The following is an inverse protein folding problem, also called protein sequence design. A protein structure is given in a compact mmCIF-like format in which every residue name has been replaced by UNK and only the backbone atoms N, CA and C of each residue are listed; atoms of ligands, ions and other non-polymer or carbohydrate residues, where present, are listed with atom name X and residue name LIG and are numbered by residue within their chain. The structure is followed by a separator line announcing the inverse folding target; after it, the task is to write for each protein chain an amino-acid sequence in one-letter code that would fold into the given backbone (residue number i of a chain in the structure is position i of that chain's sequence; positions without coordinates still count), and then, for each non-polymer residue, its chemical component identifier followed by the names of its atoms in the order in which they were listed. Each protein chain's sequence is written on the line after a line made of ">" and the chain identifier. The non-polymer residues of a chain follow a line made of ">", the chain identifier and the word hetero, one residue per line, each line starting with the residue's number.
data_IF_968022656315
#
_entry.id   IF_968022656315
#
_cell.length_a   1.000
_cell.length_b   1.000
_cell.length_c   1.000
_cell.angle_alpha   90.00
_cell.angle_beta   90.00
_cell.angle_gamma   90.00
#
_symmetry.space_group_name_H-M   'P 1'
#
loop_
_entity.id
_entity.type
_entity.pdbx_description
1 polymer ?
#
# COMPACT_ATOMS: atom_id res chain seq x y z
N UNK A 1 -27.39 -39.24 -19.09
CA UNK A 1 -27.92 -38.27 -18.54
C UNK A 1 -27.29 -37.07 -17.77
N UNK A 2 -26.61 -36.34 -18.67
CA UNK A 2 -25.74 -35.58 -18.05
C UNK A 2 -26.07 -34.21 -18.00
N UNK A 3 -26.15 -33.72 -16.18
CA UNK A 3 -26.49 -32.40 -15.59
C UNK A 3 -25.11 -31.48 -15.58
N UNK A 4 -24.99 -30.81 -16.60
CA UNK A 4 -24.10 -29.29 -16.64
C UNK A 4 -24.88 -28.47 -15.30
N UNK A 5 -23.90 -28.49 -14.67
CA UNK A 5 -24.25 -27.05 -13.71
C UNK A 5 -23.78 -25.94 -14.66
N UNK A 6 -24.31 -24.58 -14.51
CA UNK A 6 -23.78 -23.61 -15.40
C UNK A 6 -23.49 -22.91 -14.19
N UNK A 7 -22.31 -22.60 -14.26
CA UNK A 7 -22.01 -21.66 -13.23
C UNK A 7 -22.06 -19.95 -13.79
N UNK A 8 -22.72 -19.53 -13.36
CA UNK A 8 -22.52 -17.55 -13.74
C UNK A 8 -21.53 -17.05 -13.48
N UNK A 9 -20.80 -16.70 -14.54
CA UNK A 9 -19.52 -15.60 -14.46
C UNK A 9 -20.38 -14.35 -14.35
N UNK A 10 -20.87 -13.92 -13.36
CA UNK A 10 -20.81 -12.39 -12.81
C UNK A 10 -19.95 -11.47 -13.39
N UNK A 11 -20.31 -10.88 -14.35
CA UNK A 11 -19.30 -9.86 -15.11
C UNK A 11 -19.64 -8.68 -14.61
N UNK A 12 -18.55 -8.00 -14.17
CA UNK A 12 -18.76 -6.38 -13.83
C UNK A 12 -19.32 -5.67 -14.69
N UNK A 13 -20.63 -5.43 -14.13
CA UNK A 13 -21.02 -4.77 -15.44
C UNK A 13 -20.61 -3.09 -15.47
N UNK A 14 -20.21 -3.34 -16.95
CA UNK A 14 -20.17 -1.91 -17.54
C UNK A 14 -20.49 -2.15 -19.16
N UNK A 15 -21.74 -2.26 -19.62
CA UNK A 15 -21.68 -2.40 -21.18
C UNK A 15 -21.37 -1.31 -22.13
N UNK A 16 -20.10 -1.51 -22.73
CA UNK A 16 -18.99 -0.79 -23.31
C UNK A 16 -18.37 -1.70 -24.37
N UNK A 17 -18.61 -1.37 -25.71
CA UNK A 17 -18.18 -2.33 -26.57
C UNK A 17 -16.51 -2.47 -26.05
N UNK A 18 -15.87 -3.83 -26.23
CA UNK A 18 -14.81 -4.73 -26.33
C UNK A 18 -13.85 -3.11 -27.52
N UNK A 19 -13.01 -2.42 -26.66
CA UNK A 19 -12.37 -1.54 -27.22
C UNK A 19 -10.98 -2.23 -27.20
N UNK A 20 -10.04 -1.43 -28.27
CA UNK A 20 -8.56 -2.22 -27.90
C UNK A 20 -7.66 -1.87 -26.26
N UNK A 21 -7.15 -3.12 -25.85
CA UNK A 21 -6.63 -2.74 -24.67
C UNK A 21 -6.17 -1.20 -24.54
N UNK A 22 -6.30 -1.11 -23.25
CA UNK A 22 -5.97 0.94 -23.22
C UNK A 22 -4.19 0.55 -23.27
N UNK A 23 -3.71 1.79 -24.00
CA UNK A 23 -2.66 2.06 -23.91
C UNK A 23 -1.68 2.14 -22.13
N UNK A 24 -0.98 1.57 -21.80
CA UNK A 24 -0.45 1.64 -20.62
C UNK A 24 0.35 2.07 -20.45
N UNK A 25 0.64 2.95 -21.92
CA UNK A 25 2.15 3.72 -21.36
C UNK A 25 2.44 4.94 -19.93
N UNK A 26 3.69 5.10 -19.74
CA UNK A 26 3.77 5.79 -18.70
C UNK A 26 2.74 7.42 -18.86
N UNK A 27 1.72 7.27 -18.49
CA UNK A 27 1.13 8.44 -18.19
C UNK A 27 1.51 9.23 -16.72
N UNK A 28 1.32 10.47 -16.40
CA UNK A 28 1.74 11.32 -15.58
C UNK A 28 0.55 11.50 -14.87
N UNK A 29 0.43 11.26 -13.17
CA UNK A 29 -0.70 10.75 -12.49
C UNK A 29 -1.96 12.59 -13.09
N UNK A 30 -2.73 11.81 -13.49
CA UNK A 30 -3.85 12.68 -13.80
C UNK A 30 -4.14 13.65 -12.54
N UNK A 31 -4.63 14.54 -11.86
CA UNK A 31 -4.87 15.21 -10.65
C UNK A 31 -6.49 14.55 -10.59
N UNK A 32 -7.01 13.94 -9.38
CA UNK A 32 -8.15 14.20 -9.74
C UNK A 32 -8.76 15.14 -9.13
N UNK A 33 -10.03 15.55 -8.90
CA UNK A 33 -11.02 16.46 -8.51
C UNK A 33 -11.18 16.97 -6.98
N UNK A 34 -10.63 16.02 -6.41
CA UNK A 34 -10.23 15.49 -4.87
C UNK A 34 -9.28 16.10 -4.22
N UNK A 35 -7.65 16.35 -4.81
CA UNK A 35 -6.51 16.25 -4.28
C UNK A 35 -5.73 14.99 -4.30
N UNK A 36 -6.11 14.10 -4.91
CA UNK A 36 -5.76 12.82 -4.88
C UNK A 36 -5.71 12.26 -6.21
N UNK A 37 -4.41 11.59 -6.58
CA UNK A 37 -3.96 10.76 -7.23
C UNK A 37 -3.31 9.31 -7.50
N UNK A 38 -2.81 9.06 -8.47
CA UNK A 38 -2.34 7.00 -8.18
C UNK A 38 -1.50 7.10 -9.36
N UNK A 39 -0.43 6.25 -8.54
CA UNK A 39 0.61 5.72 -9.17
C UNK A 39 0.24 4.14 -9.18
N UNK A 40 0.60 3.37 -10.02
CA UNK A 40 0.19 1.72 -10.20
C UNK A 40 1.84 1.27 -10.75
N UNK A 41 2.56 0.25 -9.39
CA UNK A 41 3.53 -0.38 -10.17
C UNK A 41 3.21 -1.64 -10.44
N UNK A 42 4.02 -2.44 -11.52
CA UNK A 42 4.95 -1.68 -11.85
C UNK A 42 4.86 -1.40 -13.41
N UNK A 43 3.65 -0.87 -13.81
CA UNK A 43 3.02 -0.55 -15.17
C UNK A 43 3.64 1.03 -15.31
N UNK A 44 3.64 1.94 -14.05
CA UNK A 44 4.16 3.50 -14.56
C UNK A 44 5.86 3.62 -13.99
N UNK A 45 6.06 2.95 -13.40
CA UNK A 45 7.65 3.31 -12.78
C UNK A 45 7.42 4.06 -12.03
N UNK A 46 8.84 4.79 -11.22
CA UNK A 46 9.13 5.47 -10.74
C UNK A 46 9.11 7.13 -10.63
N UNK A 47 9.00 7.49 -12.27
CA UNK A 47 9.64 8.59 -12.72
C UNK A 47 8.57 9.66 -11.86
N UNK A 48 7.27 9.28 -11.54
CA UNK A 48 6.46 10.52 -10.85
C UNK A 48 7.22 10.81 -9.80
N UNK A 49 7.16 10.09 -9.06
CA UNK A 49 7.86 10.37 -7.80
C UNK A 49 9.30 10.94 -7.48
N UNK A 50 10.20 10.15 -8.60
CA UNK A 50 11.25 11.00 -8.81
C UNK A 50 11.08 12.44 -9.10
N UNK A 51 10.34 12.55 -10.23
CA UNK A 51 10.24 14.09 -9.98
C UNK A 51 9.42 14.90 -9.35
N UNK A 52 8.76 14.73 -8.39
CA UNK A 52 7.88 15.26 -7.41
C UNK A 52 9.12 14.85 -6.27
N UNK A 53 9.90 14.60 -6.17
CA UNK A 53 10.78 14.68 -4.78
C UNK A 53 12.20 15.38 -5.58
N UNK A 54 12.66 15.72 -6.62
CA UNK A 54 13.63 16.65 -7.77
C UNK A 54 12.92 18.06 -7.76
N UNK A 55 11.18 17.75 -7.41
CA UNK A 55 10.70 19.39 -7.30
C UNK A 55 10.85 20.03 -6.04
N UNK A 56 11.32 19.54 -5.33
CA UNK A 56 11.10 19.96 -4.23
C UNK A 56 11.80 21.54 -3.81
N UNK A 57 11.42 22.17 -3.04
CA UNK A 57 11.80 23.54 -2.61
C UNK A 57 12.29 24.14 -1.47
N UNK A 58 11.39 23.15 -0.48
CA UNK A 58 11.79 23.87 1.07
C UNK A 58 11.90 22.62 1.94
N UNK A 59 11.22 21.50 1.96
CA UNK A 59 11.39 20.31 2.76
C UNK A 59 11.27 19.35 1.99
N UNK A 60 11.32 17.87 2.01
CA UNK A 60 11.51 16.70 2.11
C UNK A 60 11.66 15.38 3.14
N UNK A 61 10.19 15.27 3.67
CA UNK A 61 10.34 14.56 4.87
C UNK A 61 9.76 12.93 4.36
N UNK A 62 10.65 12.11 4.64
CA UNK A 62 10.65 10.69 4.37
C UNK A 62 10.70 9.49 5.67
N UNK A 63 9.63 8.98 5.70
CA UNK A 63 9.31 7.33 6.55
C UNK A 63 9.55 6.09 5.70
N UNK A 64 10.64 5.30 5.65
CA UNK A 64 10.72 4.50 4.77
C UNK A 64 10.77 3.19 6.04
N UNK A 65 10.35 2.41 5.07
CA UNK A 65 10.64 0.62 6.00
C UNK A 65 11.98 0.26 5.74
N UNK A 66 11.87 0.41 4.20
CA UNK A 66 13.49 0.19 3.24
C UNK A 66 13.76 0.65 2.36
N UNK A 67 15.26 1.30 2.30
CA UNK A 67 15.20 2.16 1.39
C UNK A 67 17.21 1.73 0.89
N UNK A 68 16.68 1.03 -0.38
CA UNK A 68 18.53 1.23 -1.35
C UNK A 68 18.47 1.72 -2.89
N UNK A 69 17.32 2.76 -3.15
CA UNK A 69 17.19 3.32 -4.61
C UNK A 69 18.50 4.32 -4.50
N UNK A 70 19.18 3.84 -5.09
CA UNK A 70 20.11 4.79 -5.53
C UNK A 70 19.69 6.07 -6.23
N UNK A 71 18.76 6.65 -6.69
CA UNK A 71 18.00 7.25 -7.85
C UNK A 71 17.68 8.00 -6.79
N UNK A 72 16.72 7.66 -5.86
CA UNK A 72 16.34 8.67 -4.78
C UNK A 72 17.19 9.09 -3.86
N UNK A 73 17.76 8.13 -3.46
CA UNK A 73 19.34 8.42 -2.76
C UNK A 73 19.98 9.86 -3.48
N UNK A 74 20.29 10.11 -4.57
CA UNK A 74 20.56 11.05 -4.90
C UNK A 74 20.47 12.28 -5.47
N UNK A 75 19.17 11.87 -5.62
CA UNK A 75 17.96 13.27 -5.48
C UNK A 75 17.88 13.97 -4.07
N UNK A 76 18.13 13.39 -3.03
CA UNK A 76 17.39 13.56 -1.46
C UNK A 76 18.59 14.16 -1.28
N UNK A 77 20.24 13.53 -1.86
CA UNK A 77 21.37 14.07 -1.26
C UNK A 77 21.60 16.02 -2.41
N UNK A 78 20.68 15.77 -3.68
CA UNK A 78 21.03 16.64 -4.38
C UNK A 78 19.90 18.17 -3.70
N UNK A 79 18.76 17.67 -3.33
CA UNK A 79 18.05 18.46 -2.52
C UNK A 79 18.53 19.12 -1.15
N UNK A 80 19.47 18.62 -0.32
CA UNK A 80 19.90 19.03 0.63
C UNK A 80 21.23 19.92 0.22
N UNK A 81 21.72 19.24 -1.11
CA UNK A 81 22.88 20.43 -1.41
C UNK A 81 22.00 21.75 -1.89
N UNK A 82 20.75 21.78 -2.64
CA UNK A 82 20.09 23.08 -2.97
C UNK A 82 19.54 23.84 -2.00
N UNK A 83 20.01 23.26 -0.64
CA UNK A 83 19.12 24.31 0.61
C UNK A 83 17.94 23.36 0.88
N UNK A 84 17.47 22.46 0.37
CA UNK A 84 16.06 22.19 0.73
C UNK A 84 16.29 21.27 2.28
N UNK A 85 15.24 21.47 3.04
CA UNK A 85 15.43 20.53 4.49
C UNK A 85 15.29 19.37 4.20
N UNK A 86 16.23 18.80 4.34
CA UNK A 86 15.84 16.80 3.92
C UNK A 86 16.01 15.93 5.01
N UNK A 87 14.69 15.29 5.50
CA UNK A 87 14.66 14.57 6.80
C UNK A 87 14.11 12.61 6.51
N UNK A 88 15.25 11.98 7.21
CA UNK A 88 14.89 10.14 6.40
C UNK A 88 14.62 10.07 7.72
N UNK A 89 13.31 9.33 8.19
CA UNK A 89 13.63 8.00 8.80
C UNK A 89 13.33 6.83 8.44
N UNK A 90 14.31 6.07 8.80
CA UNK A 90 14.16 4.42 8.49
C UNK A 90 14.04 3.71 9.55
N UNK A 91 13.08 2.53 9.49
CA UNK A 91 13.21 1.84 10.09
C UNK A 91 14.50 1.02 10.99
N UNK A 92 14.28 0.80 12.37
CA UNK A 92 15.57 0.81 13.11
C UNK A 92 15.76 -0.42 13.78
N UNK A 93 14.99 -1.48 12.72
CA UNK A 93 14.62 -2.80 13.35
C UNK A 93 13.05 -3.17 14.52
N UNK A 94 13.46 -4.31 14.92
CA UNK A 94 12.47 -4.81 15.78
C UNK A 94 12.41 -4.17 16.97
N UNK A 95 11.63 -3.31 17.44
CA UNK A 95 11.38 -2.54 18.89
C UNK A 95 12.88 -2.00 18.79
N UNK A 96 13.09 -1.14 17.51
CA UNK A 96 14.63 -0.57 17.57
C UNK A 96 15.73 -1.58 18.02
N UNK A 97 15.51 -2.57 18.08
CA UNK A 97 16.88 -3.48 18.56
C UNK A 97 17.20 -4.44 17.50
N UNK A 98 18.79 -4.65 17.30
CA UNK A 98 19.55 -5.41 16.23
C UNK A 98 19.84 -4.63 14.99
N UNK A 99 19.22 -3.68 14.74
CA UNK A 99 19.17 -2.50 13.26
C UNK A 99 18.86 -3.17 12.62
N UNK A 100 18.75 -2.26 11.30
CA UNK A 100 18.31 -2.96 10.51
C UNK A 100 19.02 -2.38 9.27
N UNK A 101 19.93 -3.43 8.93
CA UNK A 101 21.22 -3.58 8.00
C UNK A 101 21.13 -3.35 6.48
N UNK A 102 19.25 -3.70 6.22
CA UNK A 102 19.26 -3.33 4.59
C UNK A 102 18.99 -1.79 4.52
N UNK A 103 18.97 -0.56 5.84
CA UNK A 103 19.20 0.31 5.86
C UNK A 103 20.62 0.93 5.79
N UNK A 104 21.40 0.66 6.07
CA UNK A 104 23.08 1.08 6.53
C UNK A 104 23.78 1.63 5.34
N UNK A 105 23.52 1.10 4.63
CA UNK A 105 24.53 1.81 3.13
C UNK A 105 23.55 3.08 2.42
N UNK A 106 22.42 3.16 2.92
CA UNK A 106 21.61 4.73 2.42
C UNK A 106 21.53 5.30 3.48
N UNK A 107 21.52 4.79 4.42
CA UNK A 107 21.54 6.31 5.65
C UNK A 107 23.15 6.32 5.78
N UNK A 108 24.33 5.83 5.67
CA UNK A 108 25.42 6.21 5.39
C UNK A 108 25.68 7.18 4.16
N UNK A 109 25.24 7.44 3.04
CA UNK A 109 25.47 7.70 2.04
C UNK A 109 24.96 9.03 2.26
N UNK A 110 23.69 8.96 2.58
CA UNK A 110 22.39 10.68 2.86
C UNK A 110 23.17 11.35 3.99
N UNK A 111 23.70 10.12 5.02
CA UNK A 111 24.35 11.70 6.13
C UNK A 111 25.37 11.96 5.47
N UNK A 112 26.05 11.52 4.83
CA UNK A 112 27.44 11.84 4.14
C UNK A 112 27.44 13.20 3.13
N UNK A 113 26.12 13.50 2.60
CA UNK A 113 25.63 14.48 2.27
C UNK A 113 24.83 15.44 2.31
N UNK A 114 24.72 15.25 3.70
CA UNK A 114 24.17 16.06 4.56
C UNK A 114 22.66 16.18 5.20
N UNK A 115 22.17 15.01 4.43
CA UNK A 115 20.78 14.47 4.80
C UNK A 115 20.38 14.51 6.07
N UNK A 116 19.87 14.53 7.02
CA UNK A 116 19.05 14.35 7.86
C UNK A 116 18.35 13.44 8.03
N UNK A 117 19.60 11.65 8.78
CA UNK A 117 18.82 10.58 9.19
C UNK A 117 18.88 10.11 10.54
N UNK A 118 17.98 9.86 10.95
CA UNK A 118 17.21 9.09 12.27
C UNK A 118 16.75 7.17 11.83
N UNK A 119 17.06 6.77 12.99
CA UNK A 119 15.96 5.62 13.03
C UNK A 119 14.91 5.54 13.83
N UNK A 120 13.82 5.11 13.59
CA UNK A 120 12.83 5.28 13.76
C UNK A 120 12.34 4.78 15.14
N UNK A 121 11.40 5.26 15.60
CA UNK A 121 11.31 4.90 17.47
C UNK A 121 10.77 3.34 18.14
N UNK A 122 11.62 2.77 19.01
CA UNK A 122 11.33 1.45 19.52
C UNK A 122 10.38 1.44 20.34
N UNK A 123 9.25 2.27 20.23
CA UNK A 123 7.75 2.10 20.93
C UNK A 123 7.35 1.16 19.68
N UNK A 124 7.13 0.85 18.21
CA UNK A 124 6.67 0.05 17.59
C UNK A 124 7.34 -1.24 17.34
N UNK A 125 6.78 -2.33 16.86
CA UNK A 125 7.85 -3.62 16.76
C UNK A 125 8.14 -2.79 15.07
N UNK A 126 8.00 -2.44 14.17
CA UNK A 126 8.61 -1.75 12.59
C UNK A 126 8.02 -0.51 12.29
N UNK A 127 8.94 -0.08 12.08
CA UNK A 127 8.15 1.24 11.42
C UNK A 127 7.71 0.66 9.69
N UNK A 128 7.14 0.07 9.55
CA UNK A 128 6.50 -0.43 8.37
C UNK A 128 6.17 0.56 7.24
N UNK A 129 6.17 1.70 7.72
CA UNK A 129 5.28 2.89 6.94
C UNK A 129 6.14 3.09 5.72
N UNK A 130 5.48 4.19 4.71
CA UNK A 130 6.51 4.27 3.21
C UNK A 130 5.69 5.44 2.85
N UNK A 131 6.10 7.00 3.11
CA UNK A 131 5.79 7.99 3.05
C UNK A 131 6.68 9.29 2.67
N UNK A 132 6.49 9.88 1.80
CA UNK A 132 7.16 10.95 1.36
C UNK A 132 6.48 12.11 1.16
N UNK A 133 6.85 13.14 2.42
CA UNK A 133 6.12 14.70 2.36
C UNK A 133 7.09 15.61 1.73
N UNK A 134 6.69 16.72 0.81
CA UNK A 134 7.32 17.52 0.01
C UNK A 134 7.04 18.85 0.66
N UNK A 135 7.48 19.70 0.61
CA UNK A 135 6.98 21.09 0.68
C UNK A 135 5.79 21.35 2.04
N UNK A 136 5.54 20.49 2.59
CA UNK A 136 4.51 20.16 3.84
C UNK A 136 2.97 20.66 2.58
N UNK A 137 3.07 20.15 1.54
CA UNK A 137 1.97 20.35 0.67
C UNK A 137 1.55 19.09 -0.41
N UNK A 138 2.22 17.92 -0.10
CA UNK A 138 2.03 16.56 -0.73
C UNK A 138 2.80 15.69 -0.21
N UNK A 139 2.19 15.02 -0.12
CA UNK A 139 2.54 13.42 0.75
C UNK A 139 2.00 12.16 -0.18
N UNK A 140 2.98 11.55 -0.73
CA UNK A 140 3.09 10.17 -1.17
C UNK A 140 2.56 9.10 -0.16
N UNK A 141 1.42 8.63 0.15
CA UNK A 141 1.49 7.39 0.55
C UNK A 141 1.71 5.82 0.19
N UNK A 142 1.98 5.00 0.32
CA UNK A 142 2.82 3.78 -0.84
C UNK A 142 2.49 2.70 0.51
N UNK A 143 2.42 1.33 -0.92
CA UNK A 143 2.57 0.36 -0.16
C UNK A 143 3.98 -0.72 -0.67
N UNK A 144 4.66 0.09 -1.72
CA UNK A 144 6.03 0.30 -2.37
C UNK A 144 7.30 0.64 -1.19
N UNK A 145 8.47 0.15 -0.69
CA UNK A 145 9.52 0.39 -0.16
C UNK A 145 10.28 0.87 -1.72
N UNK A 146 11.38 1.83 -1.07
CA UNK A 146 12.34 2.22 -2.11
C UNK A 146 13.41 1.59 -2.40
N UNK A 147 13.26 0.17 -3.04
CA UNK A 147 14.13 -1.09 -3.10
C UNK A 147 14.14 -1.35 -4.15
N UNK A 148 14.81 -0.64 -5.38
CA UNK A 148 14.54 -0.75 -6.66
C UNK A 148 15.14 -1.92 -7.39
N UNK A 149 15.64 -3.23 -6.70
CA UNK A 149 15.23 -5.00 -7.38
C UNK A 149 13.93 -4.92 -7.41
N UNK A 150 13.00 -4.34 -6.79
CA UNK A 150 12.00 -4.88 -7.09
C UNK A 150 11.06 -4.18 -7.82
N UNK A 151 11.10 -2.98 -8.10
CA UNK A 151 9.83 -2.00 -9.10
C UNK A 151 9.48 -3.00 -10.27
N UNK A 152 10.17 -3.46 -10.82
CA UNK A 152 9.85 -4.07 -12.49
C UNK A 152 9.14 -5.04 -11.80
N UNK A 153 8.61 -5.85 -10.99
CA UNK A 153 8.36 -7.37 -10.77
C UNK A 153 6.95 -7.39 -9.60
N UNK A 154 6.89 -6.22 -8.61
CA UNK A 154 5.88 -5.76 -7.67
C UNK A 154 5.06 -5.27 -8.21
N UNK A 155 3.61 -5.46 -7.78
CA UNK A 155 2.38 -5.37 -7.83
C UNK A 155 2.28 -4.08 -6.51
N UNK A 156 2.44 -3.12 -6.64
CA UNK A 156 2.23 -1.87 -5.52
C UNK A 156 1.66 -0.49 -5.83
N UNK A 157 1.21 0.33 -5.02
CA UNK A 157 0.14 1.46 -5.09
C UNK A 157 0.82 2.62 -4.72
N UNK A 158 0.87 3.71 -5.21
CA UNK A 158 1.04 4.99 -4.65
C UNK A 158 -0.13 5.90 -4.76
N UNK A 159 -0.52 6.38 -3.36
CA UNK A 159 -1.32 7.39 -3.48
C UNK A 159 -1.03 8.87 -3.14
N UNK A 160 -0.78 9.73 -4.38
CA UNK A 160 -0.51 11.29 -4.38
C UNK A 160 -1.62 12.00 -3.42
N UNK A 161 -1.12 12.41 -2.35
CA UNK A 161 -2.18 13.27 -1.67
C UNK A 161 -1.68 14.90 -1.41
N UNK A 162 -2.94 15.67 -1.82
CA UNK A 162 -2.51 17.11 -1.87
C UNK A 162 -3.74 18.28 -0.97
N UNK A 163 -4.29 16.89 -0.03
CA UNK A 163 -5.11 17.92 1.14
C UNK A 163 -4.44 18.13 1.91
N UNK A 164 -4.72 19.64 2.38
CA UNK A 164 -4.18 19.63 3.61
C UNK A 164 -4.03 19.53 4.85
N UNK A 165 -5.33 18.48 5.20
CA UNK A 165 -6.19 18.22 6.62
C UNK A 165 -4.73 17.00 6.90
N UNK A 166 -4.61 16.13 5.49
CA UNK A 166 -4.09 14.80 5.35
C UNK A 166 -2.91 15.17 5.51
N UNK A 167 -1.89 16.14 4.49
CA UNK A 167 -0.77 16.33 5.01
C UNK A 167 -0.11 16.95 6.01
N UNK A 168 -0.71 17.42 6.84
CA UNK A 168 -0.30 18.31 8.31
C UNK A 168 -0.81 17.35 9.03
N UNK A 169 -1.62 16.09 8.98
CA UNK A 169 -2.04 14.74 9.63
C UNK A 169 -0.35 14.09 9.87
N UNK A 170 -0.08 13.89 8.40
CA UNK A 170 1.01 12.86 7.87
C UNK A 170 2.43 13.52 8.68
N UNK A 171 2.71 15.14 8.56
CA UNK A 171 3.72 15.61 9.21
C UNK A 171 4.21 15.83 10.48
N UNK A 172 2.38 15.94 11.11
CA UNK A 172 2.47 15.85 12.78
C UNK A 172 2.90 14.75 12.83
N UNK A 173 2.57 13.52 12.57
CA UNK A 173 3.04 12.01 13.10
C UNK A 173 4.79 12.15 12.97
N UNK A 174 4.90 12.48 11.59
CA UNK A 174 5.99 12.66 11.40
C UNK A 174 7.42 12.75 12.24
N UNK A 175 7.27 14.54 12.58
CA UNK A 175 7.28 15.05 13.99
C UNK A 175 7.95 14.67 15.35
N UNK A 176 6.81 13.84 15.56
CA UNK A 176 6.03 13.04 16.73
C UNK A 176 7.22 11.76 16.67
N UNK A 177 7.36 11.15 15.72
CA UNK A 177 8.38 10.25 15.44
C UNK A 177 9.59 10.84 15.39
N UNK A 178 9.97 11.55 14.72
CA UNK A 178 11.21 12.05 14.24
C UNK A 178 11.84 12.14 15.79
N UNK A 179 10.77 13.06 16.33
CA UNK A 179 11.60 13.57 17.87
C UNK A 179 11.24 12.38 19.05
N UNK A 180 11.02 11.44 18.92
CA UNK A 180 10.40 10.45 19.71
C UNK A 180 9.30 11.11 20.90
N UNK A 181 8.62 11.90 20.10
CA UNK A 181 7.47 12.37 21.23
C UNK A 181 6.14 11.48 20.92
N UNK A 182 5.40 10.73 21.75
CA UNK A 182 3.66 9.82 21.70
C UNK A 182 3.10 10.60 20.94
N UNK A 183 2.24 10.52 20.06
CA UNK A 183 0.99 11.25 19.96
C UNK A 183 -0.14 9.99 19.55
N UNK A 184 -1.11 10.57 19.41
CA UNK A 184 -2.19 9.91 18.77
C UNK A 184 -2.86 10.36 17.55
N UNK A 185 -2.24 9.99 16.51
CA UNK A 185 -2.48 10.48 14.86
C UNK A 185 -3.65 10.79 14.49
N UNK A 186 -4.21 11.81 13.90
CA UNK A 186 -5.37 12.35 13.28
C UNK A 186 -5.54 11.80 12.61
N UNK A 187 -6.63 11.31 11.90
CA UNK A 187 -7.16 10.82 10.58
C UNK A 187 -6.85 12.29 9.56
N UNK A 188 -6.71 12.61 10.11
CA UNK A 188 -7.00 14.07 8.14
C UNK A 188 -8.09 14.28 8.34
N UNK A 189 -8.35 14.10 6.84
CA UNK A 189 -9.60 14.40 6.47
C UNK A 189 -11.02 13.37 6.61
N UNK A 190 -10.49 12.02 7.81
CA UNK A 190 -11.53 11.15 8.16
C UNK A 190 -11.22 10.25 7.77
N UNK A 191 -10.11 10.13 6.60
CA UNK A 191 -9.90 8.55 5.53
C UNK A 191 -8.46 8.36 5.76
N UNK A 192 -7.76 8.73 6.44
CA UNK A 192 -5.90 8.27 6.96
C UNK A 192 -6.30 7.23 8.31
N UNK A 193 -5.55 6.32 7.41
CA UNK A 193 -5.91 4.70 8.92
C UNK A 193 -4.64 4.38 9.30
N UNK A 194 -4.26 4.44 10.60
CA UNK A 194 -2.71 4.24 11.21
C UNK A 194 -2.90 3.36 11.80
N UNK A 195 -1.76 2.65 12.25
CA UNK A 195 -1.32 1.44 12.64
C UNK A 195 -0.10 2.20 13.45
N UNK A 196 -0.31 1.91 15.43
CA UNK A 196 -1.17 0.67 15.95
C UNK A 196 -2.60 0.99 15.90
N UNK A 197 -3.63 0.07 15.57
CA UNK A 197 -5.34 0.29 15.55
C UNK A 197 -5.56 0.23 14.54
N UNK A 198 -5.46 0.06 13.32
CA UNK A 198 -5.94 -0.26 12.25
C UNK A 198 -6.91 -1.26 11.94
N UNK A 199 -6.63 -2.55 13.03
CA UNK A 199 -7.45 -3.51 12.71
C UNK A 199 -8.81 -3.21 12.65
N UNK A 200 -9.56 -2.10 13.42
CA UNK A 200 -10.55 -1.73 13.63
C UNK A 200 -11.37 -0.99 12.56
N UNK A 201 -10.25 -0.24 11.80
CA UNK A 201 -10.75 0.35 10.31
C UNK A 201 -10.90 -0.67 9.23
N UNK A 202 -9.92 -1.72 9.60
CA UNK A 202 -9.98 -2.69 8.43
C UNK A 202 -11.11 -3.94 8.69
N UNK A 203 -11.62 -4.03 9.59
CA UNK A 203 -12.53 -5.03 9.88
C UNK A 203 -13.94 -3.95 9.69
N UNK A 204 -13.96 -2.80 9.65
CA UNK A 204 -15.07 -2.17 9.23
C UNK A 204 -15.21 -1.85 7.44
N UNK A 205 -14.46 -1.60 7.10
CA UNK A 205 -14.44 -1.10 5.67
C UNK A 205 -14.64 -3.21 5.20
N UNK A 206 -14.63 -4.10 5.37
CA UNK A 206 -14.63 -5.64 5.14
C UNK A 206 -16.46 -6.03 5.74
N UNK A 207 -16.75 -5.52 6.40
CA UNK A 207 -17.81 -5.89 7.20
C UNK A 207 -18.99 -4.90 6.59
N UNK A 208 -18.92 -4.00 6.01
CA UNK A 208 -19.29 -2.88 5.12
C UNK A 208 -19.56 -3.32 3.50
N UNK A 209 -18.79 -4.49 3.08
CA UNK A 209 -19.29 -4.73 1.16
C UNK A 209 -20.40 -5.28 1.43
N UNK A 210 -21.68 -5.22 0.81
CA UNK A 210 -22.71 -5.64 0.36
C UNK A 210 -22.86 -6.86 -1.00
N UNK A 211 -22.33 -6.41 -1.94
CA UNK A 211 -22.19 -6.84 -3.35
C UNK A 211 -20.67 -7.85 -3.63
N UNK A 212 -19.76 -6.83 -3.34
CA UNK A 212 -18.07 -7.05 -4.14
C UNK A 212 -16.88 -6.88 -2.91
N UNK A 213 -16.46 -7.64 -3.06
CA UNK A 213 -15.07 -7.16 -1.60
C UNK A 213 -13.54 -7.66 -2.93
N UNK A 214 -12.94 -7.15 -3.30
CA UNK A 214 -11.50 -7.52 -3.98
C UNK A 214 -10.60 -7.21 -3.32
N UNK A 215 -9.57 -7.84 -2.63
CA UNK A 215 -8.78 -7.78 -1.80
C UNK A 215 -7.26 -8.18 -2.24
N UNK A 216 -6.27 -7.44 -2.18
CA UNK A 216 -4.58 -7.39 -2.57
C UNK A 216 -3.98 -7.45 -0.93
N UNK A 217 -3.48 -8.39 -0.59
CA UNK A 217 -2.41 -8.11 0.49
C UNK A 217 -1.19 -9.12 0.16
N UNK A 218 0.00 -8.78 1.33
CA UNK A 218 1.03 -9.84 1.03
C UNK A 218 1.13 -10.85 2.26
N UNK A 219 0.18 -10.82 3.64
CA UNK A 219 0.36 -11.33 4.60
C UNK A 219 -1.03 -11.78 4.29
N UNK A 220 -1.47 -13.15 5.33
CA UNK A 220 -2.93 -13.62 5.80
C UNK A 220 -3.10 -14.38 6.88
N UNK A 221 -2.20 -13.63 7.91
CA UNK A 221 -2.25 -14.23 9.43
C UNK A 221 -2.67 -14.03 10.09
N UNK A 222 -3.93 -12.40 10.53
CA UNK A 222 -4.66 -12.17 11.37
C UNK A 222 -6.18 -12.83 11.42
N UNK A 223 -6.19 -13.54 12.35
CA UNK A 223 -7.53 -14.33 12.41
C UNK A 223 -8.85 -13.78 12.20
N UNK A 224 -8.75 -12.34 12.69
CA UNK A 224 -9.98 -11.52 12.75
C UNK A 224 -10.38 -11.34 11.53
N UNK A 225 -9.48 -10.54 10.30
CA UNK A 225 -9.45 -10.33 9.14
C UNK A 225 -9.89 -11.41 8.06
N UNK A 226 -9.26 -12.48 8.29
CA UNK A 226 -9.84 -14.16 7.50
C UNK A 226 -10.94 -14.26 8.25
N UNK A 227 -11.99 -14.42 9.83
CA UNK A 227 -13.26 -14.73 10.02
C UNK A 227 -14.28 -13.44 8.83
N UNK A 228 -13.74 -12.20 9.28
CA UNK A 228 -14.43 -11.24 8.44
C UNK A 228 -14.33 -11.19 6.95
N UNK A 229 -13.76 -12.07 6.05
CA UNK A 229 -13.98 -11.78 5.07
C UNK A 229 -14.39 -13.35 4.65
N UNK A 230 -14.42 -14.04 5.33
CA UNK A 230 -15.50 -15.88 5.60
C UNK A 230 -16.66 -15.18 6.07
N UNK A 231 -17.36 -14.28 6.87
CA UNK A 231 -18.33 -13.75 7.18
C UNK A 231 -19.21 -12.80 6.03
N UNK A 232 -17.99 -12.29 5.36
CA UNK A 232 -18.81 -11.37 3.78
C UNK A 232 -18.90 -12.16 3.21
N UNK A 233 -18.48 -13.18 2.32
CA UNK A 233 -18.33 -14.46 1.64
C UNK A 233 -20.15 -14.95 1.90
N UNK A 234 -19.95 -15.26 3.00
CA UNK A 234 -21.58 -15.96 3.94
C UNK A 234 -22.81 -15.06 3.69
N UNK A 235 -22.23 -13.98 3.82
CA UNK A 235 -23.40 -12.69 3.46
C UNK A 235 -24.17 -12.76 2.58
N UNK A 236 -23.45 -13.45 1.05
CA UNK A 236 -23.42 -13.06 -0.56
C UNK A 236 -22.53 -12.61 -1.15
N UNK A 237 -21.76 -12.09 -0.22
CA UNK A 237 -20.64 -10.72 -1.13
C UNK A 237 -19.71 -11.75 -1.81
N UNK A 238 -19.74 -11.28 -3.38
CA UNK A 238 -18.37 -11.86 -3.78
C UNK A 238 -16.74 -11.28 -3.86
N UNK A 239 -16.58 -12.41 -2.84
CA UNK A 239 -15.00 -11.69 -2.33
C UNK A 239 -13.68 -12.22 -3.20
N UNK A 240 -13.29 -11.55 -3.49
CA UNK A 240 -11.93 -12.18 -4.63
C UNK A 240 -10.52 -11.56 -3.45
N UNK A 241 -9.64 -12.19 -3.54
CA UNK A 241 -8.41 -12.39 -2.87
C UNK A 241 -7.04 -12.65 -3.70
N UNK A 242 -6.36 -11.77 -3.96
CA UNK A 242 -4.93 -12.23 -4.74
C UNK A 242 -3.54 -11.86 -3.60
N UNK A 243 -3.20 -12.99 -4.08
CA UNK A 243 -1.72 -12.90 -2.81
C UNK A 243 -0.25 -13.40 -3.58
N UNK A 244 0.65 -13.40 -3.48
CA UNK A 244 1.53 -14.54 -3.89
C UNK A 244 1.86 -15.68 -3.00
N UNK A 245 2.10 -16.38 -3.56
CA UNK A 245 1.59 -17.92 -2.66
C UNK A 245 2.97 -17.70 -1.63
N UNK A 246 2.42 -18.09 -0.85
CA UNK A 246 3.56 -18.55 0.45
C UNK A 246 3.03 -19.93 1.28
N UNK A 247 3.75 -21.08 1.52
CA UNK A 247 3.29 -21.88 2.60
C UNK A 247 3.23 -21.68 4.04
N UNK A 248 3.11 -20.83 4.45
CA UNK A 248 3.08 -19.90 6.08
C UNK A 248 1.41 -19.47 5.61
N UNK A 249 1.23 -18.73 4.43
CA UNK A 249 -0.45 -18.65 4.60
C UNK A 249 -1.41 -19.99 4.12
N UNK A 250 -0.86 -21.54 4.08
CA UNK A 250 -2.08 -22.15 3.06
C UNK A 250 -3.16 -22.36 4.45
N UNK A 251 -2.71 -22.39 5.63
CA UNK A 251 -3.76 -22.36 6.37
C UNK A 251 -5.23 -21.79 6.30
N UNK A 252 -4.89 -20.29 6.30
CA UNK A 252 -5.63 -18.97 6.03
C UNK A 252 -6.28 -19.10 4.23
N UNK A 253 -5.29 -19.77 3.50
CA UNK A 253 -6.06 -19.65 2.28
C UNK A 253 -6.85 -21.32 1.81
N UNK A 254 -6.82 -22.06 2.85
CA UNK A 254 -7.86 -23.06 2.95
C UNK A 254 -9.06 -22.59 3.57
N UNK A 255 -9.11 -21.89 4.58
CA UNK A 255 -10.03 -21.35 5.53
C UNK A 255 -10.75 -20.52 4.52
N UNK A 256 -10.26 -19.35 3.95
CA UNK A 256 -10.94 -18.25 2.78
C UNK A 256 -11.61 -19.24 2.21
N UNK A 257 -11.02 -20.37 1.35
CA UNK A 257 -11.45 -21.03 0.16
C UNK A 257 -12.75 -22.21 0.50
N UNK A 258 -12.93 -22.75 1.84
CA UNK A 258 -13.59 -23.24 2.76
C UNK A 258 -15.01 -22.57 2.85
N UNK A 259 -14.66 -21.22 3.36
CA UNK A 259 -16.16 -20.27 3.58
C UNK A 259 -16.62 -19.49 2.22
N UNK A 260 -16.19 -19.99 0.71
CA UNK A 260 -16.60 -19.39 -0.35
C UNK A 260 -15.96 -18.15 -0.94
N UNK A 261 -14.51 -17.96 -0.40
CA UNK A 261 -13.98 -16.53 -0.82
C UNK A 261 -13.11 -17.30 -1.65
N UNK A 262 -13.14 -16.87 -3.11
CA UNK A 262 -12.67 -17.19 -4.26
C UNK A 262 -10.97 -16.57 -3.97
N UNK A 263 -9.65 -17.26 -3.96
CA UNK A 263 -8.59 -17.20 -3.81
C UNK A 263 -7.72 -17.96 -4.94
N UNK A 264 -7.21 -16.36 -5.21
CA UNK A 264 -6.03 -16.69 -6.30
C UNK A 264 -4.44 -16.10 -5.68
N UNK A 265 -3.89 -16.97 -6.33
CA UNK A 265 -2.45 -17.01 -6.03
C UNK A 265 -1.37 -16.50 -7.45
N UNK A 266 -0.27 -15.92 -6.70
CA UNK A 266 1.28 -16.35 -7.86
C UNK A 266 2.12 -16.92 -7.60
N UNK A 267 2.88 -17.83 -8.13
CA UNK A 267 3.78 -18.98 -7.32
C UNK A 267 5.24 -17.14 -7.41
N UNK A 268 5.94 -17.76 -6.38
CA UNK A 268 7.11 -16.74 -5.75
C UNK A 268 8.07 -16.22 -6.45
N UNK A 269 8.41 -17.07 -7.49
CA UNK A 269 8.85 -16.70 -8.88
C UNK A 269 8.34 -16.51 -9.94
N UNK A 270 7.17 -16.00 -9.94
CA UNK A 270 6.21 -15.55 -10.95
C UNK A 270 6.38 -14.06 -11.58
N UNK A 271 6.19 -13.58 -12.76
CA UNK A 271 6.94 -11.81 -13.36
C UNK A 271 6.03 -10.93 -12.24
N UNK A 272 5.56 -11.48 -11.43
CA UNK A 272 4.41 -10.29 -10.84
C UNK A 272 4.26 -11.19 -9.25
N UNK A 273 5.10 -10.23 -8.27
CA UNK A 273 4.45 -10.34 -6.61
C UNK A 273 3.38 -9.60 -6.23
N UNK A 274 2.57 -10.10 -5.65
CA UNK A 274 1.61 -9.37 -4.83
C UNK A 274 1.84 -8.61 -4.01
N UNK A 275 2.57 -7.90 -3.57
CA UNK A 275 3.32 -6.86 -2.46
C UNK A 275 2.26 -5.61 -1.88
N UNK A 276 1.45 -5.40 -2.87
CA UNK A 276 0.48 -4.21 -2.55
C UNK A 276 -0.79 -4.44 -0.89
N UNK A 277 -1.22 -3.69 -0.73
CA UNK A 277 -2.24 -3.70 0.26
C UNK A 277 -3.30 -2.87 0.14
N UNK A 278 -4.01 -3.42 -0.31
CA UNK A 278 -5.88 -2.74 -1.18
C UNK A 278 -6.53 -3.62 -0.81
N UNK A 279 -7.69 -2.54 -0.94
CA UNK A 279 -9.20 -3.22 -0.49
C UNK A 279 -9.83 -2.27 -1.97
N UNK A 280 -10.68 -3.14 -1.77
CA UNK A 280 -12.15 -2.27 -2.72
C UNK A 280 -12.93 -2.91 -2.34
N UNK A 281 -14.33 -1.90 -1.84
CA UNK A 281 -15.59 -2.00 -1.17
C UNK A 281 -16.77 -1.80 -2.09
N UNK A 282 -17.27 -2.86 -3.34
CA UNK A 282 -18.66 -2.37 -4.24
C UNK A 282 -17.91 -1.30 -4.88
N UNK A 283 -17.04 -1.35 -5.39
CA UNK A 283 -16.36 -0.13 -6.31
C UNK A 283 -16.55 1.09 -5.79
N UNK A 284 -16.93 1.03 -4.87
CA UNK A 284 -17.39 2.36 -4.41
C UNK A 284 -16.39 3.43 -3.43
N UNK A 285 -15.75 2.67 -2.26
CA UNK A 285 -14.39 2.66 -1.84
C UNK A 285 -13.10 2.18 -1.98
N UNK A 286 -12.02 2.54 -1.91
CA UNK A 286 -10.84 1.77 -2.15
C UNK A 286 -9.98 2.23 -0.71
N UNK A 287 -9.37 1.48 0.08
CA UNK A 287 -7.78 1.19 1.03
C UNK A 287 -6.49 1.24 0.23
N UNK A 288 -5.54 1.75 0.42
CA UNK A 288 -4.36 1.72 -0.29
C UNK A 288 -3.79 2.05 1.19
N UNK A 289 -2.65 0.98 1.39
CA UNK A 289 -1.30 1.81 2.90
C UNK A 289 -0.30 0.18 2.71
N UNK A 290 0.43 0.67 3.48
CA UNK A 290 1.52 -0.28 4.19
C UNK A 290 0.96 -1.38 4.70
N UNK A 291 -0.22 -1.31 5.26
CA UNK A 291 -0.61 -2.39 6.44
C UNK A 291 -1.01 -3.89 5.70
N UNK A 292 -0.25 -4.75 6.04
CA UNK A 292 -0.28 -6.21 5.87
C UNK A 292 -1.85 -6.88 6.93
N UNK A 293 -2.26 -7.94 6.82
CA UNK A 293 -3.05 -8.51 7.42
C UNK A 293 -2.54 -9.50 8.09
N UNK A 294 -1.59 -8.98 9.36
CA UNK A 294 -0.85 -9.83 10.79
C UNK A 294 -1.22 -8.70 11.72
N UNK A 295 -1.48 -9.36 12.72
CA UNK A 295 -1.28 -8.12 14.03
C UNK A 295 -0.31 -7.36 14.24
N UNK A 296 0.80 -8.18 13.97
CA UNK A 296 1.52 -6.88 14.22
C UNK A 296 1.64 -5.61 13.39
N UNK A 297 1.28 -6.06 12.41
CA UNK A 297 1.10 -5.10 11.25
C UNK A 297 -0.18 -4.12 11.79
N UNK A 298 -0.85 -4.51 12.18
CA UNK A 298 -2.33 -3.62 12.52
C UNK A 298 -2.37 -2.92 13.69
N UNK A 299 -1.11 -3.95 14.44
CA UNK A 299 -1.67 -3.58 16.10
C UNK A 299 -0.36 -2.78 16.85
N UNK A 300 0.85 -3.27 16.19
CA UNK A 300 2.12 -2.76 16.81
C UNK A 300 2.74 -2.00 15.94
N UNK A 301 2.97 -2.21 14.45
CA UNK A 301 3.72 -1.13 14.01
C UNK A 301 3.05 0.17 14.05
N UNK A 302 4.08 0.70 13.43
CA UNK A 302 3.82 2.16 12.52
C UNK A 302 3.75 2.07 11.09
N UNK A 303 2.56 2.24 11.09
CA UNK A 303 1.79 2.35 9.55
C UNK A 303 0.71 3.38 9.10
N UNK A 304 0.38 3.36 7.55
CA UNK A 304 -0.09 4.70 6.65
C UNK A 304 -0.97 3.85 5.63
N UNK A 305 -2.68 3.94 5.82
CA UNK A 305 -3.10 4.02 4.89
C UNK A 305 -4.04 4.60 4.66
N UNK A 306 -4.54 4.50 3.43
CA UNK A 306 -5.67 5.83 2.81
C UNK A 306 -6.78 4.95 2.25
N UNK A 307 -8.08 5.31 3.08
CA UNK A 307 -9.18 5.42 2.13
C UNK A 307 -10.04 6.48 1.77
N UNK A 308 -10.61 5.78 0.62
CA UNK A 308 -11.03 6.93 -0.76
C UNK A 308 -12.25 6.46 -1.26
N UNK A 309 -12.94 7.15 -1.06
CA UNK A 309 -14.32 7.37 -2.26
C UNK A 309 -13.91 8.00 -3.43
N UNK A 310 -12.69 8.27 -3.92
CA UNK A 310 -12.71 8.85 -5.71
C UNK A 310 -13.02 8.12 -6.36
N UNK A 311 -14.16 8.24 -7.15
CA UNK A 311 -14.23 6.91 -8.24
C UNK A 311 -13.32 6.97 -9.21
N UNK A 312 -12.30 8.01 -9.61
CA UNK A 312 -11.18 7.73 -10.69
C UNK A 312 -9.90 6.47 -10.00
N UNK A 313 -9.89 7.35 -8.85
CA UNK A 313 -8.71 6.03 -7.98
C UNK A 313 -9.35 4.51 -7.71
N UNK A 314 -10.79 4.52 -7.39
CA UNK A 314 -11.38 3.48 -6.81
C UNK A 314 -11.80 2.76 -7.95
N UNK A 315 -11.79 3.14 -9.35
CA UNK A 315 -12.01 2.37 -10.36
C UNK A 315 -10.92 2.03 -11.24
N UNK A 316 -9.88 2.68 -11.01
CA UNK A 316 -8.39 2.86 -11.52
C UNK A 316 -7.77 0.98 -10.66
N UNK A 317 -7.87 0.88 -8.83
CA UNK A 317 -7.56 0.02 -8.10
C UNK A 317 -8.48 -1.19 -8.27
N UNK A 318 -9.55 -0.94 -8.47
CA UNK A 318 -10.71 -2.41 -8.79
C UNK A 318 -10.54 -3.16 -10.41
N UNK A 319 -9.69 -1.86 -11.34
CA UNK A 319 -9.62 -2.69 -12.39
C UNK A 319 -7.87 -3.13 -12.30
N UNK A 320 -7.21 -2.94 -11.58
CA UNK A 320 -5.74 -3.80 -11.59
C UNK A 320 -5.73 -4.74 -10.38
N UNK A 321 -6.93 -4.70 -9.43
CA UNK A 321 -7.12 -6.07 -8.57
C UNK A 321 -7.52 -7.36 -9.31
N UNK A 322 -8.94 -6.74 -10.37
CA UNK A 322 -9.37 -7.63 -11.17
C UNK A 322 -8.33 -8.09 -12.49
N UNK A 323 -7.87 -7.45 -13.19
CA UNK A 323 -6.31 -7.98 -13.89
C UNK A 323 -5.49 -8.92 -12.91
N UNK A 324 -5.08 -8.71 -11.75
CA UNK A 324 -4.62 -9.41 -11.38
C UNK A 324 -4.65 -10.94 -10.64
N UNK A 325 -6.20 -10.85 -9.93
CA UNK A 325 -7.37 -11.36 -9.82
C UNK A 325 -7.35 -12.73 -11.27
N UNK A 326 -7.44 -12.31 -12.23
CA UNK A 326 -7.77 -12.88 -13.62
C UNK A 326 -6.56 -13.70 -14.21
N UNK A 327 -5.05 -13.14 -13.76
CA UNK A 327 -3.88 -13.47 -13.95
C UNK A 327 -3.41 -14.74 -12.88
N UNK A 328 -3.86 -14.60 -11.67
CA UNK A 328 -3.06 -15.68 -10.98
C UNK A 328 -3.99 -16.77 -10.69
N UNK A 329 -3.58 -18.05 -10.08
CA UNK A 329 -3.92 -19.55 -10.25
C UNK A 329 -4.44 -19.36 -8.76
N UNK A 330 -5.88 -20.48 -9.28
CA UNK A 330 -7.05 -20.98 -8.16
C UNK A 330 -6.14 -21.85 -6.74
N UNK A 331 -6.28 -21.31 -5.69
CA UNK A 331 -5.40 -22.18 -4.84
C UNK A 331 -6.17 -23.70 -4.78
N UNK A 332 -5.30 -24.57 -4.73
CA UNK A 332 -6.03 -25.70 -4.94
C UNK A 332 -6.56 -26.85 -6.23
N UNK A 333 -5.73 -26.00 -7.03
CA UNK A 333 -5.81 -26.61 -8.55
C UNK A 333 -4.56 -27.46 -8.83
#
# INVERSE_FOLDING_TARGET
>A
MSLIASGALVAFGGGGAAGAPADWGPRAPTPANGGLSLIVEPNQGLTAIDADVAAARSSVDVTMYELDDVTIEQELAADARRGVRVRVLLNGGYYGRGGFPENDAAAGYLRAHGVAVRSSPAAFALTHQKTITIDGRTSLVMTLNLTSRYYASSRDFAVVDTRPADVAAIEAVFDADWSGTPISPSAGSGDLVWSPGALGEQLALISGARSTLAVENEEMDDSDITAALCAAARRGVAVHVVMTYDTEWRGAFGELAACGVAVRTYAEDAPLYIHAKAIVVDGREAFVGSQNFSWTSLQANRELGIVTSDAAIVARVAVTLAGDFAGGSAVGG
#
